data_IF_368094028706
#
_entry.id   IF_368094028706
#
_cell.length_a   1.000
_cell.length_b   1.000
_cell.length_c   1.000
_cell.angle_alpha   90.00
_cell.angle_beta   90.00
_cell.angle_gamma   90.00
#
_symmetry.space_group_name_H-M   'P 1'
#
loop_
_entity.id
_entity.type
_entity.pdbx_description
1 polymer ?
#
# COMPACT_ATOMS: atom_id res chain seq x y z
N UNK A 1 11.14 9.23 -0.45
CA UNK A 1 11.97 7.90 -0.98
C UNK A 1 10.86 7.04 -0.95
N UNK A 2 11.14 5.41 -1.63
CA UNK A 2 10.09 4.98 -1.68
C UNK A 2 10.69 3.37 -1.24
N UNK A 3 9.93 2.59 -0.21
CA UNK A 3 10.07 1.36 0.21
C UNK A 3 8.97 0.51 0.01
N UNK A 4 9.91 -1.00 0.38
CA UNK A 4 9.02 -2.29 0.39
C UNK A 4 8.63 -2.16 2.39
N UNK A 5 9.24 -1.71 3.36
CA UNK A 5 9.10 -1.72 4.00
C UNK A 5 7.75 -1.12 5.05
N UNK A 6 6.82 -1.78 5.43
CA UNK A 6 5.31 -1.35 5.59
C UNK A 6 5.39 -1.23 6.77
N UNK A 7 6.53 -1.09 8.10
CA UNK A 7 6.29 -0.58 9.23
C UNK A 7 6.40 0.92 9.48
N UNK A 8 6.95 1.70 8.20
CA UNK A 8 6.92 3.04 7.16
C UNK A 8 5.62 3.31 6.92
N UNK A 9 4.36 2.45 6.71
CA UNK A 9 3.07 2.98 6.69
C UNK A 9 1.85 3.71 7.79
N UNK A 10 2.57 4.80 8.69
CA UNK A 10 2.32 5.59 9.50
C UNK A 10 1.79 6.53 9.45
N UNK A 11 0.37 6.75 9.52
CA UNK A 11 -0.30 7.77 9.60
C UNK A 11 0.13 8.65 10.85
N UNK A 12 0.94 8.63 11.99
CA UNK A 12 1.23 9.60 13.05
C UNK A 12 2.63 10.08 12.78
N UNK A 13 3.35 10.05 11.25
CA UNK A 13 4.34 10.09 10.83
C UNK A 13 4.03 11.11 9.51
N UNK A 14 3.17 10.22 8.90
CA UNK A 14 2.71 10.80 7.80
C UNK A 14 1.41 11.25 7.33
N UNK A 15 1.17 12.77 6.74
CA UNK A 15 -0.51 12.57 6.10
C UNK A 15 -1.06 11.66 5.04
N UNK A 16 -2.03 11.67 4.94
CA UNK A 16 -2.45 11.22 3.97
C UNK A 16 -2.27 11.28 2.44
N UNK A 17 -2.03 12.61 2.17
CA UNK A 17 -1.57 12.92 0.95
C UNK A 17 -0.03 12.63 0.11
N UNK A 18 0.54 12.13 1.77
CA UNK A 18 2.01 11.74 1.41
C UNK A 18 2.52 10.51 1.43
N UNK A 19 1.64 9.59 1.32
CA UNK A 19 1.39 8.13 1.59
C UNK A 19 0.86 7.77 0.47
N UNK A 20 1.40 6.97 -1.01
CA UNK A 20 0.89 6.78 -2.18
C UNK A 20 1.11 5.47 -2.27
N UNK A 21 0.40 4.61 -2.93
CA UNK A 21 0.80 2.82 -3.44
C UNK A 21 0.79 2.46 -5.05
N UNK A 22 1.42 1.49 -5.33
CA UNK A 22 1.76 1.29 -6.57
C UNK A 22 1.55 0.02 -6.65
N UNK A 23 0.18 -0.02 -7.50
CA UNK A 23 0.40 -1.43 -7.67
C UNK A 23 0.29 -2.10 -9.43
N UNK A 24 0.99 -2.71 -9.67
CA UNK A 24 1.70 -3.56 -11.23
C UNK A 24 0.19 -4.01 -11.55
N UNK A 25 0.02 -4.08 -13.04
CA UNK A 25 -1.11 -5.04 -13.64
C UNK A 25 -0.45 -5.88 -14.24
N UNK A 26 -1.14 -6.73 -14.74
CA UNK A 26 -0.74 -7.95 -15.78
C UNK A 26 -0.32 -7.28 -17.23
N UNK A 27 -0.83 -6.35 -17.83
CA UNK A 27 -0.49 -5.55 -19.22
C UNK A 27 1.30 -4.96 -18.65
N UNK A 28 1.85 -5.10 -18.18
CA UNK A 28 2.67 -4.35 -17.13
C UNK A 28 2.82 -2.70 -17.19
N UNK A 29 1.65 -1.98 -16.90
CA UNK A 29 1.47 -1.25 -16.47
C UNK A 29 1.35 -1.00 -14.75
N UNK A 30 1.77 0.02 -14.30
CA UNK A 30 1.23 0.47 -12.72
C UNK A 30 0.41 1.45 -12.65
N UNK A 31 -0.59 1.38 -11.88
CA UNK A 31 -1.31 2.38 -11.20
C UNK A 31 -0.78 2.88 -10.02
N UNK A 32 -0.55 4.53 -9.65
CA UNK A 32 -0.24 4.99 -8.38
C UNK A 32 -1.71 5.91 -7.98
N UNK A 33 -2.15 5.50 -6.63
CA UNK A 33 -3.14 6.12 -6.23
C UNK A 33 -2.60 6.42 -4.75
N UNK A 34 -3.50 7.59 -4.43
CA UNK A 34 -3.04 8.08 -2.96
C UNK A 34 -4.07 7.47 -1.94
N UNK A 35 -3.23 7.39 -0.21
CA UNK A 35 -4.29 6.89 0.62
C UNK A 35 -4.89 8.24 0.97
N UNK A 36 -5.11 9.87 0.05
CA UNK A 36 -5.61 10.53 0.56
C UNK A 36 -7.15 10.42 -0.07
N UNK A 37 -7.07 9.50 -1.61
CA UNK A 37 -8.51 9.17 -2.26
C UNK A 37 -9.51 8.37 -1.23
N UNK A 38 -8.78 7.28 -0.45
CA UNK A 38 -10.03 6.79 0.54
C UNK A 38 -10.25 7.71 1.42
N UNK A 39 -11.24 8.37 1.42
CA UNK A 39 -12.14 8.73 1.87
C UNK A 39 -12.90 8.36 3.35
N UNK A 40 -12.61 7.46 3.16
CA UNK A 40 -13.16 6.10 4.62
C UNK A 40 -12.62 5.83 5.50
N UNK A 41 -10.97 5.86 4.90
CA UNK A 41 -9.90 5.73 5.98
C UNK A 41 -9.50 6.47 6.41
N UNK A 42 -9.43 6.53 7.84
CA UNK A 42 -9.34 7.49 9.12
C UNK A 42 -7.94 7.61 9.77
N UNK A 43 -7.53 8.63 10.40
CA UNK A 43 -6.00 9.06 10.72
C UNK A 43 -6.10 7.81 12.07
N UNK A 44 -7.07 7.21 12.93
CA UNK A 44 -6.70 6.86 13.61
C UNK A 44 -6.97 5.34 12.99
N UNK A 45 -7.06 4.77 12.16
CA UNK A 45 -7.23 3.35 11.60
C UNK A 45 -5.74 3.09 11.26
N UNK A 46 -5.34 1.83 11.53
CA UNK A 46 -4.26 1.19 11.67
C UNK A 46 -4.10 0.75 9.85
N UNK A 47 -3.41 1.84 9.65
CA UNK A 47 -2.56 1.40 8.02
C UNK A 47 -1.85 0.51 7.41
N UNK A 48 -0.71 0.13 8.29
CA UNK A 48 -0.21 -0.95 7.70
C UNK A 48 -1.28 -2.19 8.33
N UNK A 49 -2.11 -2.82 9.00
CA UNK A 49 -2.79 -3.72 9.04
C UNK A 49 -3.64 -3.84 8.00
N UNK A 50 -4.58 -2.78 7.35
CA UNK A 50 -4.99 -2.17 6.85
C UNK A 50 -4.38 -2.57 4.99
N UNK A 51 -3.57 -2.18 5.49
CA UNK A 51 -2.57 -2.62 3.70
C UNK A 51 -1.96 -4.11 3.88
N UNK A 52 -1.70 -4.43 4.76
CA UNK A 52 -1.51 -5.95 5.02
C UNK A 52 -2.58 -6.97 4.68
N UNK A 53 -3.64 -6.63 4.66
CA UNK A 53 -5.32 -7.33 4.48
C UNK A 53 -6.00 -7.20 3.42
N UNK A 54 -5.34 -6.31 2.31
CA UNK A 54 -5.52 -6.56 0.82
C UNK A 54 -6.30 -5.09 0.75
N UNK A 55 -6.73 -3.89 1.78
CA UNK A 55 -7.35 -3.02 1.18
C UNK A 55 -7.30 -2.00 0.52
N UNK A 56 -5.91 -2.10 0.27
CA UNK A 56 -5.58 -1.15 -1.16
C UNK A 56 -4.96 -1.55 -2.30
N UNK A 57 -5.19 -2.88 -2.51
CA UNK A 57 -4.96 -3.61 -3.78
C UNK A 57 -3.27 -3.59 -4.18
N UNK A 58 -2.72 -3.06 -3.18
CA UNK A 58 -0.98 -3.16 -3.58
C UNK A 58 -0.28 -4.26 -2.40
N UNK A 59 -1.07 -5.02 -2.25
CA UNK A 59 -0.02 -5.91 -1.04
C UNK A 59 0.55 -6.87 -2.56
N UNK A 60 2.28 -6.99 -1.60
CA UNK A 60 2.89 -7.68 -2.67
C UNK A 60 2.26 -9.24 -2.88
N UNK A 61 2.47 -9.50 -4.02
CA UNK A 61 2.18 -10.87 -4.96
C UNK A 61 3.48 -11.75 -4.36
N UNK A 62 3.32 -12.37 -3.05
CA UNK A 62 4.08 -13.73 -2.67
C UNK A 62 3.65 -14.35 -3.57
N UNK A 63 4.40 -15.06 -4.43
CA UNK A 63 4.50 -16.24 -5.39
C UNK A 63 4.99 -17.39 -4.66
N UNK A 64 3.47 -18.03 -4.11
CA UNK A 64 4.26 -19.10 -3.41
C UNK A 64 5.02 -20.13 -4.02
N UNK A 65 6.49 -19.95 -4.16
CA UNK A 65 7.71 -20.94 -5.20
C UNK A 65 7.42 -20.95 -6.58
N UNK A 66 8.22 -19.85 -6.68
CA UNK A 66 8.33 -20.69 -8.26
C UNK A 66 9.67 -21.34 -7.69
N UNK A 67 9.34 -22.48 -7.64
CA UNK A 67 10.32 -23.88 -7.74
C UNK A 67 11.31 -23.92 -8.89
N UNK A 68 12.84 -23.27 -8.42
CA UNK A 68 13.64 -23.38 -9.21
C UNK A 68 14.76 -24.30 -9.10
#
# INVERSE_FOLDING_TARGET
FTTHNTHLLDMTRFRKDQICFVNKRDDSSSDLYSLFDYKDFREKMDLEKAYLRGRFDAVPYINEFESI
#
